data_IF_855300883561
#
_entry.id   IF_855300883561
#
_cell.length_a   1.000
_cell.length_b   1.000
_cell.length_c   1.000
_cell.angle_alpha   90.00
_cell.angle_beta   90.00
_cell.angle_gamma   90.00
#
_symmetry.space_group_name_H-M   'P 1'
#
loop_
_entity.id
_entity.type
_entity.pdbx_description
1 polymer ?
#
# COMPACT_ATOMS: atom_id res chain seq x y z
N UNK A 1 35.38 18.06 -72.03
CA UNK A 1 34.51 17.45 -72.62
C UNK A 1 33.10 16.88 -72.27
N UNK A 2 32.35 17.65 -73.88
CA UNK A 2 30.51 17.21 -73.54
C UNK A 2 30.00 17.43 -72.55
N UNK A 3 29.13 18.30 -72.67
CA UNK A 3 27.73 18.39 -72.79
C UNK A 3 26.95 17.55 -72.21
N UNK A 4 25.58 17.72 -71.70
CA UNK A 4 24.40 18.53 -71.80
C UNK A 4 23.12 18.83 -70.76
N UNK A 5 22.38 19.55 -71.59
CA UNK A 5 21.21 20.58 -70.56
C UNK A 5 20.11 19.49 -71.73
N UNK A 6 18.78 19.16 -70.97
CA UNK A 6 17.70 19.02 -71.46
C UNK A 6 16.77 19.02 -70.02
N UNK A 7 16.18 20.50 -70.29
CA UNK A 7 14.42 19.99 -70.61
C UNK A 7 13.92 19.18 -69.92
N UNK A 8 12.80 19.44 -68.99
CA UNK A 8 11.37 20.43 -69.22
C UNK A 8 9.98 19.59 -68.82
N UNK A 9 9.57 19.93 -68.06
CA UNK A 9 7.94 19.99 -67.90
C UNK A 9 7.13 19.20 -68.78
N UNK A 10 5.60 18.29 -68.25
CA UNK A 10 4.49 18.21 -68.50
C UNK A 10 3.66 17.51 -67.81
N UNK A 11 2.87 18.06 -67.60
CA UNK A 11 1.43 17.69 -66.47
C UNK A 11 0.37 16.83 -67.17
N UNK A 12 -0.65 16.19 -66.39
CA UNK A 12 -1.31 15.38 -65.88
C UNK A 12 -2.03 14.15 -65.88
N UNK A 13 -3.10 13.51 -65.86
CA UNK A 13 -3.59 13.08 -64.91
C UNK A 13 -3.91 11.94 -64.92
N UNK A 14 -4.16 10.52 -64.02
CA UNK A 14 -4.89 9.75 -63.75
C UNK A 14 -5.55 8.95 -62.48
N UNK A 15 -7.25 9.39 -62.29
CA UNK A 15 -7.83 8.87 -61.15
C UNK A 15 -7.43 7.64 -60.30
N UNK A 16 -7.21 7.51 -59.48
CA UNK A 16 -7.98 6.15 -58.31
C UNK A 16 -8.73 6.62 -57.02
N UNK A 17 -10.02 6.56 -56.85
CA UNK A 17 -10.86 6.56 -56.20
C UNK A 17 -10.26 5.36 -54.86
N UNK A 18 -9.89 5.82 -53.98
CA UNK A 18 -9.79 5.03 -52.62
C UNK A 18 -11.37 5.12 -51.79
N UNK A 19 -12.13 4.09 -51.40
CA UNK A 19 -13.01 4.08 -50.55
C UNK A 19 -12.39 3.12 -49.30
N UNK A 20 -12.20 3.65 -48.73
CA UNK A 20 -11.94 3.04 -46.99
C UNK A 20 -12.64 3.01 -46.54
N UNK A 21 -13.25 1.66 -46.33
CA UNK A 21 -14.22 0.86 -45.53
C UNK A 21 -13.66 1.27 -44.21
N UNK A 22 -14.74 1.79 -43.28
CA UNK A 22 -13.72 1.83 -41.92
C UNK A 22 -14.72 0.58 -41.67
N UNK A 23 -13.88 -0.41 -41.44
CA UNK A 23 -13.80 -1.17 -40.39
C UNK A 23 -14.14 -0.92 -38.90
N UNK A 24 -15.30 -1.15 -38.69
CA UNK A 24 -15.96 -0.99 -37.45
C UNK A 24 -15.50 -2.37 -36.79
N UNK A 25 -14.46 -2.52 -36.50
CA UNK A 25 -14.12 -3.62 -35.13
C UNK A 25 -14.71 -3.67 -34.21
N UNK A 26 -15.81 -4.33 -33.69
CA UNK A 26 -16.78 -4.66 -32.13
C UNK A 26 -15.73 -4.80 -31.39
N UNK A 27 -14.53 -3.50 -30.50
CA UNK A 27 -14.33 -4.33 -29.45
C UNK A 27 -14.82 -4.87 -28.29
N UNK A 28 -14.99 -5.60 -28.02
CA UNK A 28 -15.42 -6.28 -26.82
C UNK A 28 -14.95 -5.95 -25.53
N UNK A 29 -16.03 -5.68 -25.07
CA UNK A 29 -15.73 -4.76 -23.80
C UNK A 29 -15.25 -5.86 -22.94
N UNK A 30 -13.85 -6.17 -23.05
CA UNK A 30 -13.09 -6.74 -22.11
C UNK A 30 -13.72 -6.47 -20.32
N UNK A 31 -14.31 -7.16 -19.86
CA UNK A 31 -14.78 -6.58 -18.70
C UNK A 31 -13.85 -6.55 -17.65
N UNK A 32 -12.80 -5.33 -17.69
CA UNK A 32 -11.87 -4.86 -16.78
C UNK A 32 -12.39 -4.76 -15.05
N UNK A 33 -12.74 -5.57 -14.58
CA UNK A 33 -12.65 -5.91 -13.16
C UNK A 33 -11.84 -4.34 -12.79
N UNK A 34 -13.06 -3.66 -12.31
CA UNK A 34 -12.25 -2.24 -12.36
C UNK A 34 -11.63 -2.79 -10.36
N UNK A 35 -10.69 -2.28 -9.94
CA UNK A 35 -10.13 -2.80 -8.52
C UNK A 35 -10.46 -1.86 -7.70
N UNK A 36 -11.01 -1.80 -6.88
CA UNK A 36 -11.56 -0.82 -5.85
C UNK A 36 -9.81 0.36 -5.48
N UNK A 37 -9.80 1.44 -5.83
CA UNK A 37 -9.50 2.08 -5.12
C UNK A 37 -9.43 3.52 -4.87
N UNK A 38 -8.64 4.53 -3.69
CA UNK A 38 -9.10 5.77 -3.07
C UNK A 38 -8.06 6.58 -3.73
N UNK A 39 -8.91 8.07 -3.57
CA UNK A 39 -7.35 9.06 -4.09
C UNK A 39 -6.17 8.55 -3.27
N UNK A 40 -6.77 8.75 -1.85
CA UNK A 40 -5.28 8.25 -0.79
C UNK A 40 -4.55 7.05 -1.16
N UNK A 41 -5.43 5.74 -1.39
CA UNK A 41 -4.13 4.97 -2.22
C UNK A 41 -3.42 4.94 -3.24
N UNK A 42 -4.60 5.98 -4.17
CA UNK A 42 -3.41 6.42 -5.26
C UNK A 42 -2.45 7.25 -4.91
N UNK A 43 -2.74 7.95 -3.88
CA UNK A 43 -1.15 8.77 -3.46
C UNK A 43 -0.25 8.49 -2.97
N UNK A 44 -0.91 7.62 -2.17
CA UNK A 44 0.95 6.55 -1.59
C UNK A 44 1.11 6.05 -2.64
N UNK A 45 0.98 5.00 -3.88
CA UNK A 45 1.40 4.49 -5.15
C UNK A 45 2.42 5.66 -5.65
N UNK A 46 1.64 6.99 -6.07
CA UNK A 46 2.21 7.70 -6.73
C UNK A 46 3.37 8.38 -6.18
N UNK A 47 3.47 8.60 -4.81
CA UNK A 47 4.21 9.14 -3.95
C UNK A 47 5.69 7.99 -4.27
N UNK A 48 5.52 6.53 -3.64
CA UNK A 48 6.16 5.19 -4.00
C UNK A 48 6.91 5.23 -5.30
N UNK A 49 6.05 5.88 -6.25
CA UNK A 49 7.19 5.83 -7.66
C UNK A 49 7.57 7.01 -8.04
N UNK A 50 7.78 7.92 -6.98
CA UNK A 50 8.81 9.05 -7.33
C UNK A 50 7.61 10.40 -7.40
N UNK A 51 6.52 10.26 -7.25
CA UNK A 51 5.44 11.70 -7.17
C UNK A 51 5.57 12.53 -8.70
N UNK A 52 5.64 12.05 -9.78
CA UNK A 52 5.73 12.17 -10.85
C UNK A 52 4.70 12.12 -11.90
N UNK A 53 3.98 13.25 -12.54
CA UNK A 53 2.50 13.12 -13.18
C UNK A 53 1.11 12.95 -12.02
N UNK A 54 0.57 11.93 -13.10
CA UNK A 54 -1.28 11.92 -12.46
C UNK A 54 -1.29 11.00 -11.19
N UNK A 55 -2.13 11.51 -10.49
CA UNK A 55 -2.08 10.59 -9.05
C UNK A 55 -3.48 9.16 -9.74
N UNK A 56 -4.26 10.18 -10.10
CA UNK A 56 -5.26 8.42 -10.33
C UNK A 56 -4.54 7.56 -11.05
N UNK A 57 -5.07 6.07 -10.43
CA UNK A 57 -4.84 4.90 -10.22
C UNK A 57 -3.92 3.81 -10.61
N UNK A 58 -2.58 5.43 -9.81
CA UNK A 58 -1.25 4.89 -9.32
C UNK A 58 -1.49 4.10 -8.13
N UNK A 59 -2.09 4.18 -7.18
CA UNK A 59 -2.40 2.96 -6.12
C UNK A 59 -2.29 1.69 -6.52
N UNK A 60 -3.03 1.56 -7.18
CA UNK A 60 -3.82 0.30 -8.16
C UNK A 60 -2.35 -0.43 -9.27
N UNK A 61 -1.93 0.40 -9.29
CA UNK A 61 -0.48 -0.17 -10.94
C UNK A 61 0.43 -0.78 -10.08
N UNK A 62 0.70 -1.98 -10.93
CA UNK A 62 1.41 -3.50 -10.80
C UNK A 62 2.95 -2.43 -11.18
N UNK A 63 3.82 -2.90 -9.85
CA UNK A 63 4.93 -2.18 -9.99
C UNK A 63 6.19 -3.71 -9.72
N UNK A 64 7.13 -3.57 -9.88
CA UNK A 64 8.56 -4.61 -9.03
C UNK A 64 8.16 -4.66 -7.47
N UNK A 65 8.21 -6.02 -6.95
CA UNK A 65 8.17 -5.85 -5.65
C UNK A 65 9.62 -6.31 -5.00
N UNK A 66 10.37 -5.01 -4.75
CA UNK A 66 11.89 -5.19 -4.06
C UNK A 66 11.97 -6.04 -2.78
N UNK A 67 11.01 -6.83 -2.07
CA UNK A 67 11.50 -7.53 -1.19
C UNK A 67 11.10 -8.95 -2.01
N UNK A 68 10.45 -9.39 -3.18
CA UNK A 68 10.10 -10.54 -3.56
C UNK A 68 10.57 -10.14 -5.10
N UNK A 69 11.56 -11.32 -5.42
CA UNK A 69 12.15 -11.29 -6.70
C UNK A 69 11.17 -11.47 -7.99
N UNK A 70 11.36 -11.40 -8.96
CA UNK A 70 10.32 -11.51 -9.84
C UNK A 70 8.79 -11.44 -9.92
N UNK A 71 8.33 -10.73 -8.80
CA UNK A 71 7.41 -10.50 -8.47
C UNK A 71 6.58 -9.44 -8.64
N UNK A 72 5.02 -8.79 -8.84
CA UNK A 72 4.62 -7.23 -9.17
C UNK A 72 3.80 -7.31 -7.47
N UNK A 73 3.50 -6.38 -7.49
CA UNK A 73 2.91 -5.42 -6.18
C UNK A 73 2.28 -3.91 -6.38
N UNK A 74 1.14 -4.29 -6.01
CA UNK A 74 0.52 -2.82 -6.00
C UNK A 74 1.16 -2.00 -5.54
N UNK A 75 1.46 -0.70 -6.35
CA UNK A 75 2.03 0.54 -5.15
C UNK A 75 1.96 1.14 -4.52
N UNK A 76 0.63 1.20 -4.05
CA UNK A 76 0.00 1.77 -2.80
C UNK A 76 -0.05 0.74 -2.24
N UNK A 77 -0.15 -1.05 -2.14
CA UNK A 77 0.18 -1.70 -1.25
C UNK A 77 1.73 -1.55 -0.70
N UNK A 78 3.02 -1.63 -1.71
CA UNK A 78 3.96 -1.28 -1.50
C UNK A 78 4.44 -0.40 -0.21
N UNK A 79 4.22 1.42 -0.52
CA UNK A 79 3.74 2.39 0.14
C UNK A 79 3.63 2.10 1.51
N UNK A 80 2.33 1.30 1.95
CA UNK A 80 1.69 0.73 2.89
C UNK A 80 3.08 -0.13 3.76
N UNK A 81 3.24 -1.16 2.99
CA UNK A 81 4.23 -2.12 3.59
C UNK A 81 5.61 -1.64 4.07
N UNK A 82 6.03 -0.33 3.23
CA UNK A 82 7.07 0.67 4.19
C UNK A 82 6.93 0.80 5.24
N UNK A 83 6.17 1.98 5.27
CA UNK A 83 5.24 2.72 6.22
C UNK A 83 5.23 1.42 7.53
N UNK A 84 4.48 0.56 7.26
CA UNK A 84 4.49 -0.89 8.49
C UNK A 84 5.80 -1.16 8.70
N UNK A 85 6.64 -1.76 7.43
CA UNK A 85 7.87 -2.16 8.00
C UNK A 85 8.80 -0.80 9.19
N UNK A 86 8.58 -0.05 8.70
CA UNK A 86 9.59 0.93 9.38
C UNK A 86 8.84 1.27 10.59
N UNK A 87 7.81 1.25 10.88
CA UNK A 87 6.68 1.36 12.31
C UNK A 87 7.19 0.00 13.16
N UNK A 88 7.07 -0.97 12.80
CA UNK A 88 7.10 -1.94 13.13
C UNK A 88 8.75 -2.10 14.48
N UNK A 89 9.76 -1.24 13.12
CA UNK A 89 10.85 -1.26 14.00
C UNK A 89 10.87 -0.15 15.32
N UNK A 90 10.48 0.99 14.97
CA UNK A 90 10.21 1.66 16.03
C UNK A 90 9.04 1.01 17.16
N UNK A 91 8.50 0.51 16.80
CA UNK A 91 7.33 -0.21 17.99
C UNK A 91 8.28 -0.89 18.75
N UNK A 92 8.80 -2.11 18.17
CA UNK A 92 9.83 -3.26 18.83
C UNK A 92 10.98 -1.98 19.39
N UNK A 93 11.13 -1.18 19.13
CA UNK A 93 12.29 -0.06 20.19
C UNK A 93 11.78 0.55 21.21
N UNK A 94 10.65 0.60 21.28
CA UNK A 94 9.47 1.21 22.48
C UNK A 94 9.47 0.54 23.74
N UNK A 95 10.15 0.42 24.50
CA UNK A 95 10.00 0.02 25.64
C UNK A 95 8.57 0.13 26.51
N UNK A 96 8.10 1.19 26.07
CA UNK A 96 6.53 1.31 26.67
C UNK A 96 5.65 0.63 26.33
N UNK A 97 5.72 0.08 24.56
CA UNK A 97 5.02 -1.21 23.75
C UNK A 97 5.25 -2.33 23.83
N UNK A 98 6.66 -2.42 24.10
CA UNK A 98 7.53 -3.88 24.19
C UNK A 98 6.90 -4.85 24.99
N UNK A 99 5.90 -4.40 25.99
CA UNK A 99 5.55 -5.50 26.84
C UNK A 99 4.11 -6.30 26.30
N UNK A 100 3.92 -5.50 24.87
CA UNK A 100 2.50 -6.49 24.56
C UNK A 100 3.05 -7.60 23.37
N UNK A 101 4.75 -7.66 23.08
CA UNK A 101 5.25 -8.21 21.98
C UNK A 101 6.22 -9.06 22.38
N UNK A 102 5.73 -9.88 23.80
CA UNK A 102 7.01 -10.79 23.79
C UNK A 102 7.55 -12.57 22.94
N UNK A 103 6.38 -12.51 22.65
CA UNK A 103 6.39 -13.93 21.99
C UNK A 103 6.91 -13.85 20.50
N UNK A 104 6.85 -12.70 20.22
CA UNK A 104 7.36 -12.13 18.85
C UNK A 104 8.85 -11.65 19.31
N UNK A 105 9.42 -10.95 20.28
CA UNK A 105 10.61 -10.79 20.76
C UNK A 105 11.54 -12.12 20.85
N UNK A 106 11.06 -12.91 20.96
CA UNK A 106 12.00 -14.36 21.78
C UNK A 106 11.91 -14.54 20.07
N UNK A 107 11.02 -15.13 19.15
CA UNK A 107 10.85 -15.67 17.73
C UNK A 107 11.76 -15.19 17.25
N UNK A 108 12.39 -13.76 17.26
CA UNK A 108 13.27 -12.42 16.62
C UNK A 108 14.51 -12.93 17.14
N UNK A 109 14.69 -13.28 18.73
CA UNK A 109 15.81 -13.84 19.26
C UNK A 109 17.11 -14.65 18.88
N UNK A 110 15.98 -15.46 18.64
CA UNK A 110 16.01 -16.69 18.14
C UNK A 110 16.52 -17.20 16.61
N UNK A 111 16.43 -15.91 15.93
CA UNK A 111 16.22 -15.73 14.50
C UNK A 111 15.54 -16.59 13.69
N UNK A 112 13.65 -16.65 14.72
CA UNK A 112 12.68 -17.05 13.71
C UNK A 112 11.92 -15.86 13.41
N UNK A 113 12.15 -15.29 12.19
CA UNK A 113 11.16 -14.05 11.38
C UNK A 113 9.92 -14.43 11.21
N UNK A 114 9.46 -15.73 10.92
CA UNK A 114 8.52 -16.15 10.76
C UNK A 114 6.77 -15.07 11.29
N UNK A 115 7.01 -14.65 12.30
CA UNK A 115 5.83 -14.50 12.96
C UNK A 115 5.60 -12.78 12.64
N UNK A 116 7.33 -12.34 12.69
CA UNK A 116 7.37 -10.94 12.27
C UNK A 116 6.83 -10.85 11.17
N UNK A 117 7.41 -11.51 9.96
CA UNK A 117 6.23 -12.03 8.53
C UNK A 117 5.28 -11.82 8.40
N UNK A 118 4.41 -12.71 8.88
CA UNK A 118 3.12 -12.77 9.39
C UNK A 118 2.37 -11.53 10.01
N UNK A 119 2.82 -10.69 10.92
CA UNK A 119 2.57 -9.20 11.70
C UNK A 119 3.03 -8.29 10.58
N UNK A 120 3.68 -8.45 9.82
CA UNK A 120 4.35 -7.46 8.83
C UNK A 120 2.80 -7.60 7.87
N UNK A 121 2.90 -8.80 7.15
CA UNK A 121 1.52 -9.15 6.23
C UNK A 121 0.36 -8.50 6.11
N UNK A 122 -0.25 -8.76 8.02
CA UNK A 122 -1.23 -8.51 8.09
C UNK A 122 -1.69 -7.20 9.04
N UNK A 123 -0.83 -6.73 9.12
CA UNK A 123 -0.98 -4.87 9.26
C UNK A 123 -1.26 -4.50 7.94
N UNK A 124 0.13 -4.92 7.14
CA UNK A 124 -0.26 -4.41 5.80
C UNK A 124 -1.64 -4.29 5.02
N UNK A 125 -2.18 -6.00 5.35
CA UNK A 125 -3.47 -5.88 4.99
C UNK A 125 -4.73 -4.97 5.69
N UNK A 126 -4.25 -4.91 6.82
CA UNK A 126 -5.56 -4.23 7.93
C UNK A 126 -5.19 -2.91 7.09
N UNK A 127 -4.73 -2.21 6.74
CA UNK A 127 -4.17 -0.53 6.61
C UNK A 127 -4.32 -0.64 5.20
N UNK A 128 -4.40 -1.69 3.91
CA UNK A 128 -4.59 -1.33 2.91
C UNK A 128 -6.13 -1.99 2.59
N UNK A 129 -6.82 -2.63 3.45
CA UNK A 129 -8.45 -2.17 3.67
C UNK A 129 -9.24 -1.33 3.79
N UNK A 130 -8.48 -0.45 4.55
CA UNK A 130 -9.27 1.08 5.12
C UNK A 130 -8.48 2.13 4.01
N UNK A 131 -7.52 2.13 3.52
CA UNK A 131 -7.31 3.07 2.60
C UNK A 131 -7.32 3.22 1.09
N UNK A 132 -7.93 1.16 0.78
CA UNK A 132 -8.22 1.22 -0.95
C UNK A 132 -9.41 0.65 -0.88
N UNK A 133 -10.45 0.37 -0.31
CA UNK A 133 -11.49 -0.20 0.15
C UNK A 133 -11.61 -1.85 -0.29
N UNK A 134 -10.56 -2.06 -0.93
CA UNK A 134 -10.35 -3.94 -1.44
C UNK A 134 -10.31 -4.47 0.00
N UNK A 135 -11.17 -5.89 0.15
CA UNK A 135 -11.76 -6.55 1.35
C UNK A 135 -9.71 -7.47 1.62
N UNK A 136 -8.84 -6.97 1.78
CA UNK A 136 -7.33 -7.66 1.80
C UNK A 136 -7.39 -8.27 3.02
N UNK A 137 -7.50 -7.86 4.52
CA UNK A 137 -7.19 -8.37 5.65
C UNK A 137 -8.41 -9.49 5.70
N UNK A 138 -7.82 -10.89 6.37
CA UNK A 138 -8.68 -11.70 6.42
C UNK A 138 -8.21 -12.24 7.92
N UNK A 139 -7.73 -11.82 8.34
CA UNK A 139 -7.47 -11.78 10.07
C UNK A 139 -8.50 -11.62 11.42
N UNK A 140 -8.49 -12.10 11.91
CA UNK A 140 -9.38 -12.05 13.18
C UNK A 140 -9.91 -10.59 13.43
N UNK A 141 -11.07 -10.20 14.39
CA UNK A 141 -11.38 -8.95 14.77
C UNK A 141 -10.37 -8.34 15.63
N UNK A 142 -10.19 -6.85 15.88
CA UNK A 142 -9.17 -6.29 16.85
C UNK A 142 -9.28 -6.85 17.55
N UNK A 143 -10.32 -6.55 18.27
CA UNK A 143 -10.53 -6.82 19.88
C UNK A 143 -10.02 -8.04 20.56
N UNK A 144 -10.42 -9.58 19.41
CA UNK A 144 -10.10 -11.06 19.95
C UNK A 144 -8.38 -10.90 20.32
N UNK A 145 -7.55 -9.98 18.72
CA UNK A 145 -6.45 -10.45 18.68
C UNK A 145 -5.50 -9.20 19.53
N UNK A 146 -6.29 -8.35 20.29
CA UNK A 146 -5.68 -7.23 21.49
C UNK A 146 -5.82 -7.53 22.43
N UNK A 147 -6.11 -8.72 23.04
CA UNK A 147 -6.44 -9.09 24.17
C UNK A 147 -5.55 -10.55 24.42
N UNK A 148 -4.75 -11.24 25.68
CA UNK A 148 -4.37 -11.84 25.98
C UNK A 148 -5.33 -13.18 26.21
N UNK A 149 -5.78 -13.01 26.74
CA UNK A 149 -6.76 -14.27 27.31
C UNK A 149 -7.45 -14.90 25.81
N UNK A 150 -7.82 -14.29 24.89
CA UNK A 150 -8.76 -14.80 23.48
C UNK A 150 -7.09 -15.19 22.55
N UNK A 151 -6.32 -13.97 22.70
CA UNK A 151 -4.78 -14.26 21.79
C UNK A 151 -3.67 -14.18 22.30
N UNK A 152 -3.13 -15.53 23.09
CA UNK A 152 -1.95 -15.26 23.84
C UNK A 152 -0.42 -14.80 23.59
N UNK A 153 -0.82 -14.70 22.28
CA UNK A 153 0.44 -13.88 21.59
C UNK A 153 0.40 -12.51 21.81
N UNK A 154 -0.64 -11.62 22.50
CA UNK A 154 -0.58 -10.63 22.54
C UNK A 154 -0.30 -10.12 23.91
N UNK A 155 0.75 -9.37 24.23
CA UNK A 155 0.99 -9.38 25.90
C UNK A 155 1.69 -10.54 26.27
N UNK A 156 1.22 -10.29 27.63
CA UNK A 156 1.24 -11.33 28.80
C UNK A 156 0.05 -11.36 29.97
N UNK A 157 0.03 -12.43 30.39
CA UNK A 157 -0.83 -12.55 32.18
C UNK A 157 -0.56 -11.29 32.65
N UNK A 158 0.53 -10.45 32.84
CA UNK A 158 0.71 -9.41 33.40
C UNK A 158 0.63 -8.03 32.94
N UNK A 159 0.67 -8.10 31.22
CA UNK A 159 -0.50 -7.06 30.67
C UNK A 159 -1.25 -8.01 29.34
N UNK A 160 -2.66 -8.29 29.78
CA UNK A 160 -3.29 -8.80 28.99
C UNK A 160 -4.27 -7.97 28.00
N UNK A 161 -3.82 -6.92 28.33
CA UNK A 161 -4.96 -5.82 27.32
C UNK A 161 -3.91 -4.59 27.35
N UNK A 162 -3.90 -3.80 26.47
CA UNK A 162 -3.63 -2.05 26.24
C UNK A 162 -4.95 -1.41 26.22
N UNK A 163 -4.23 -0.15 26.78
CA UNK A 163 -5.28 1.27 27.30
C UNK A 163 -5.12 2.10 26.17
N UNK A 164 -6.09 3.33 26.59
CA UNK A 164 -6.37 4.41 25.47
C UNK A 164 -4.81 5.07 25.12
N UNK A 165 -3.45 5.27 26.60
CA UNK A 165 -2.64 5.93 26.14
C UNK A 165 -1.33 4.77 26.02
N UNK A 166 -1.48 3.53 25.45
CA UNK A 166 -0.64 2.82 25.09
C UNK A 166 -1.15 2.61 23.07
N UNK A 167 -2.57 2.66 23.52
CA UNK A 167 -3.28 2.98 21.94
C UNK A 167 -2.30 4.58 21.01
N UNK A 168 -2.44 5.37 22.28
CA UNK A 168 -1.99 6.89 21.95
C UNK A 168 -0.75 6.72 21.52
N UNK A 169 -0.07 6.18 22.27
CA UNK A 169 1.46 5.65 21.56
C UNK A 169 1.87 4.74 20.39
N UNK A 170 1.23 4.10 20.47
CA UNK A 170 1.17 2.97 19.20
C UNK A 170 1.17 4.01 17.75
N UNK A 171 -0.07 4.70 17.95
CA UNK A 171 -0.66 5.62 16.27
C UNK A 171 0.85 7.19 16.40
N UNK A 172 1.31 7.32 17.63
CA UNK A 172 2.53 8.35 17.49
C UNK A 172 3.27 7.49 17.11
N UNK A 173 3.84 6.25 17.35
CA UNK A 173 5.05 5.88 16.67
C UNK A 173 4.81 5.22 15.15
N UNK A 174 3.78 5.18 14.84
CA UNK A 174 3.35 4.73 13.06
C UNK A 174 3.44 6.46 12.11
N UNK A 175 2.81 7.20 13.32
CA UNK A 175 3.23 8.70 12.90
C UNK A 175 4.67 9.06 12.26
N UNK A 176 5.55 8.64 13.78
CA UNK A 176 6.78 8.74 13.33
C UNK A 176 7.91 8.32 12.42
N UNK A 177 7.24 6.65 12.08
CA UNK A 177 7.37 5.92 10.80
C UNK A 177 7.62 6.77 9.70
N UNK A 178 5.83 7.00 9.10
CA UNK A 178 5.46 7.65 8.23
C UNK A 178 5.98 9.05 8.06
N UNK A 179 6.18 9.59 8.75
CA UNK A 179 7.55 11.15 8.58
C UNK A 179 8.74 11.04 8.23
N UNK A 180 9.53 9.80 8.95
CA UNK A 180 10.97 9.48 8.45
C UNK A 180 10.82 9.30 7.07
N UNK A 181 9.70 8.80 6.75
CA UNK A 181 9.61 8.41 5.34
C UNK A 181 9.51 9.28 4.53
N UNK A 182 9.39 10.43 4.79
CA UNK A 182 8.46 11.70 4.45
C UNK A 182 7.37 11.90 3.25
N UNK A 183 6.57 10.93 4.43
CA UNK A 183 4.94 10.84 3.84
C UNK A 183 4.71 11.72 4.38
N UNK A 184 3.43 12.99 3.18
CA UNK A 184 2.97 13.85 3.07
C UNK A 184 2.21 14.12 4.42
N UNK A 185 2.40 15.28 5.28
CA UNK A 185 1.54 15.49 6.62
C UNK A 185 0.35 14.93 6.38
N UNK A 186 -0.40 15.33 5.42
CA UNK A 186 -1.81 15.16 5.16
C UNK A 186 -2.55 13.87 5.04
N UNK A 187 -1.30 13.11 4.26
CA UNK A 187 -1.78 11.51 4.31
C UNK A 187 -1.17 10.74 5.28
N UNK A 188 -0.14 11.19 6.51
CA UNK A 188 -0.38 10.97 7.89
C UNK A 188 -1.30 11.17 8.88
N UNK A 189 -1.82 12.22 8.69
CA UNK A 189 -3.50 13.10 8.97
C UNK A 189 -4.20 12.28 9.31
N UNK A 190 -4.26 12.03 8.04
CA UNK A 190 -5.67 10.73 7.27
C UNK A 190 -4.98 9.15 7.91
N UNK A 191 -4.23 8.89 7.79
CA UNK A 191 -3.63 7.37 8.71
C UNK A 191 -3.91 7.05 9.91
N UNK A 192 -3.59 8.67 10.68
CA UNK A 192 -3.86 8.88 12.26
C UNK A 192 -5.49 8.40 12.50
N UNK A 193 -6.24 9.53 11.60
CA UNK A 193 -7.34 9.39 12.07
C UNK A 193 -8.30 7.78 11.63
N UNK A 194 -7.71 7.19 10.65
CA UNK A 194 -8.52 5.34 10.01
C UNK A 194 -8.06 4.91 11.50
N UNK A 195 -6.63 4.83 11.48
CA UNK A 195 -6.21 4.07 13.32
C UNK A 195 -6.71 3.98 14.16
N UNK A 196 -7.31 5.84 14.49
CA UNK A 196 -8.33 5.75 15.37
C UNK A 196 -9.63 5.20 15.60
N UNK A 197 -10.23 5.14 14.56
CA UNK A 197 -11.17 4.17 14.13
C UNK A 197 -11.48 2.81 14.59
N UNK A 198 -10.34 2.37 14.88
CA UNK A 198 -10.50 1.13 15.94
C UNK A 198 -10.13 1.11 16.89
N UNK A 199 -9.67 2.47 17.76
CA UNK A 199 -9.14 2.78 19.33
C UNK A 199 -10.48 1.69 20.20
N UNK A 200 -11.63 1.90 20.02
CA UNK A 200 -12.48 0.71 20.80
C UNK A 200 -12.28 -0.59 20.94
N UNK A 201 -11.66 -0.86 19.62
CA UNK A 201 -11.71 -2.53 19.86
C UNK A 201 -10.20 -3.17 20.73
N UNK A 202 -8.92 -1.78 20.82
CA UNK A 202 -7.72 -2.34 20.99
C UNK A 202 -7.82 -1.42 22.62
N UNK A 203 -8.49 -0.40 22.88
CA UNK A 203 -7.69 -0.13 24.22
C UNK A 203 -9.21 -0.24 24.72
N UNK A 204 -9.09 -1.10 25.90
CA UNK A 204 -9.66 -1.90 27.14
C UNK A 204 -9.35 -0.64 28.27
N UNK A 205 -10.02 0.04 27.45
CA UNK A 205 -10.06 1.42 29.31
C UNK A 205 -11.30 1.05 30.25
N UNK A 206 -10.77 0.57 31.36
CA UNK A 206 -12.27 0.27 33.06
C UNK A 206 -13.31 1.86 32.91
N UNK A 207 -14.17 1.15 32.20
CA UNK A 207 -15.30 2.42 32.64
C UNK A 207 -15.00 2.80 34.08
#
# INVERSE_FOLDING_TARGET
MKTSSKIGLILIPFTCILLCLSSCHNNDKDDMTVIPTTPLYDTLGWFIQGATGQVAGQGTKMIADPDNDGQKIQAGRLAIRTVVNKALGIIASDNRLAVYFPTLLAEVGDGNTTGLAHLLNSFTDFVQTAVSKQDVYKGPDMKTVHNHATFARFGSADHPTSNKQDFDVFVGDVAQAAQSLNVPASVIGQLGTLLYTTEGDIAYDAD
#
